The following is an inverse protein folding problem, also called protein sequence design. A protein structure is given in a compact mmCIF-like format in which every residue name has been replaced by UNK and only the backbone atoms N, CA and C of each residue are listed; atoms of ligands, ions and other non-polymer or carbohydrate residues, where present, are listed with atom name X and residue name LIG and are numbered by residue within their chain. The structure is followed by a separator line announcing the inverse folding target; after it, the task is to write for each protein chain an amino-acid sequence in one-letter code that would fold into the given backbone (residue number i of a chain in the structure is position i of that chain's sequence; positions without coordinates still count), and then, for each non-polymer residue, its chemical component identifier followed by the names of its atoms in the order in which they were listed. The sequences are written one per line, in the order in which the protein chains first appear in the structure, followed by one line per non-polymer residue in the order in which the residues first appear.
data_IF_615594664176
#
_entry.id   IF_615594664176
#
_cell.length_a   1.000
_cell.length_b   1.000
_cell.length_c   1.000
_cell.angle_alpha   90.00
_cell.angle_beta   90.00
_cell.angle_gamma   90.00
#
_symmetry.space_group_name_H-M   'P 1'
#
loop_
_entity.id
_entity.type
_entity.pdbx_description
1 polymer ?
#
# COMPACT_ATOMS: atom_id res chain seq x y z
N UNK A 1 -1.42 -21.23 25.72
CA UNK A 1 -1.21 -20.98 24.24
C UNK A 1 -2.68 -20.64 23.58
N UNK A 2 -2.64 -19.36 23.13
CA UNK A 2 -3.78 -19.05 22.60
C UNK A 2 -4.25 -19.44 21.32
N UNK A 3 -5.27 -20.44 21.73
CA UNK A 3 -5.60 -20.75 19.78
C UNK A 3 -6.31 -19.31 18.80
N UNK A 4 -5.53 -19.07 17.91
CA UNK A 4 -5.51 -18.25 17.16
C UNK A 4 -6.20 -18.56 16.39
N UNK A 5 -7.48 -18.05 16.56
CA UNK A 5 -8.90 -18.11 16.03
C UNK A 5 -8.37 -17.95 14.14
N UNK A 6 -8.88 -19.03 13.33
CA UNK A 6 -8.85 -19.14 11.66
C UNK A 6 -9.08 -16.74 11.35
N UNK A 7 -7.86 -16.56 10.00
CA UNK A 7 -7.99 -15.18 10.14
C UNK A 7 -9.14 -14.77 9.93
N UNK A 8 -9.35 -13.62 10.77
CA UNK A 8 -10.71 -12.66 11.07
C UNK A 8 -10.61 -12.18 9.74
N UNK A 9 -11.14 -12.60 8.57
CA UNK A 9 -11.44 -11.64 7.13
C UNK A 9 -12.44 -10.76 7.49
N UNK A 10 -13.07 -10.57 8.82
CA UNK A 10 -14.14 -9.47 8.15
C UNK A 10 -13.29 -8.16 8.61
N UNK A 11 -12.38 -8.09 9.33
CA UNK A 11 -11.67 -6.82 10.01
C UNK A 11 -10.41 -6.44 8.35
N UNK A 12 -10.70 -7.16 7.48
CA UNK A 12 -9.78 -6.75 5.93
C UNK A 12 -10.36 -5.93 5.16
N UNK A 13 -10.50 -4.79 6.18
CA UNK A 13 -11.36 -3.26 5.39
C UNK A 13 -10.22 -2.37 4.81
N UNK A 14 -11.30 -1.66 3.87
CA UNK A 14 -10.19 -0.39 3.44
C UNK A 14 -9.71 0.62 4.68
N UNK A 15 -10.58 0.26 5.26
CA UNK A 15 -10.12 1.58 6.78
C UNK A 15 -9.08 0.97 7.37
N UNK A 16 -9.11 -0.43 7.20
CA UNK A 16 -7.77 -1.29 8.60
C UNK A 16 -6.49 -1.19 7.66
N UNK A 17 -6.56 -1.19 6.40
CA UNK A 17 -5.79 -1.29 5.37
C UNK A 17 -4.74 0.08 5.49
N UNK A 18 -5.36 1.23 5.45
CA UNK A 18 -5.09 2.06 5.43
C UNK A 18 -4.48 2.95 7.12
N UNK A 19 -4.84 2.39 7.92
CA UNK A 19 -4.46 2.45 9.08
C UNK A 19 -3.22 1.90 9.06
N UNK A 20 -2.93 0.77 8.57
CA UNK A 20 -1.31 -0.24 8.57
C UNK A 20 -0.85 0.54 7.58
N UNK A 21 -0.85 0.90 6.59
CA UNK A 21 -0.32 1.49 5.92
C UNK A 21 0.55 2.89 6.35
N UNK A 22 -0.48 3.56 6.96
CA UNK A 22 -0.24 4.85 7.39
C UNK A 22 0.80 4.88 8.61
N UNK A 23 0.28 3.73 9.92
CA UNK A 23 1.31 3.62 10.68
C UNK A 23 2.98 2.72 10.64
N UNK A 24 2.71 1.60 9.72
CA UNK A 24 3.54 0.49 9.66
C UNK A 24 4.69 1.65 8.37
N UNK A 25 4.06 2.09 7.49
CA UNK A 25 4.94 2.53 6.08
C UNK A 25 4.76 4.25 6.63
N UNK A 26 4.22 4.91 5.61
CA UNK A 26 3.79 6.15 5.73
C UNK A 26 4.91 7.21 6.63
N UNK A 27 4.57 6.71 7.95
CA UNK A 27 5.14 7.66 9.09
C UNK A 27 6.59 7.59 9.02
N UNK A 28 7.32 6.48 8.69
CA UNK A 28 8.62 6.09 9.27
C UNK A 28 9.30 6.62 7.68
N UNK A 29 9.08 6.01 6.82
CA UNK A 29 9.74 5.79 4.75
C UNK A 29 9.49 7.37 4.64
N UNK A 30 8.47 8.11 4.62
CA UNK A 30 7.97 9.20 3.51
C UNK A 30 8.21 10.44 4.88
N UNK A 31 7.24 10.51 5.88
CA UNK A 31 7.15 11.65 6.47
C UNK A 31 8.29 11.80 8.00
N UNK A 32 8.71 11.10 8.56
CA UNK A 32 10.09 11.49 9.11
C UNK A 32 11.21 11.77 8.62
N UNK A 33 11.85 11.20 7.40
CA UNK A 33 13.04 11.81 6.81
C UNK A 33 12.56 13.45 6.19
N UNK A 34 11.30 13.13 5.57
CA UNK A 34 11.32 15.00 4.91
C UNK A 34 11.15 15.67 6.60
N UNK A 35 10.35 15.64 7.12
CA UNK A 35 9.92 16.54 8.21
C UNK A 35 11.38 17.17 9.22
N UNK A 36 12.63 15.76 8.94
CA UNK A 36 13.36 16.23 9.38
C UNK A 36 14.34 17.25 8.39
N UNK A 37 14.62 16.80 7.55
CA UNK A 37 15.24 17.99 6.79
C UNK A 37 14.57 19.41 6.80
N UNK A 38 13.38 19.57 6.58
CA UNK A 38 12.60 20.97 6.76
C UNK A 38 12.66 21.04 8.17
N UNK A 39 12.89 20.78 9.36
CA UNK A 39 13.05 21.15 10.65
C UNK A 39 14.91 21.85 10.62
N UNK A 40 15.74 21.28 9.78
CA UNK A 40 17.21 21.35 10.07
C UNK A 40 17.34 22.57 9.05
N UNK A 41 16.44 23.02 8.15
CA UNK A 41 15.99 24.41 7.01
C UNK A 41 15.87 25.80 8.51
N UNK A 42 15.81 25.25 9.41
CA UNK A 42 14.75 26.47 10.20
C UNK A 42 13.92 27.48 9.26
N UNK A 43 13.06 26.73 8.27
CA UNK A 43 12.56 27.81 7.81
C UNK A 43 11.47 26.80 7.25
N UNK A 44 10.65 25.94 7.82
CA UNK A 44 9.08 25.28 7.73
C UNK A 44 8.15 25.88 8.77
N UNK A 45 7.03 26.36 8.57
CA UNK A 45 6.45 26.74 9.69
C UNK A 45 5.25 25.31 9.97
N UNK A 46 4.61 25.51 10.84
CA UNK A 46 3.47 24.03 11.39
C UNK A 46 2.88 24.22 10.26
N UNK A 47 2.37 24.97 9.14
CA UNK A 47 1.45 24.64 7.94
C UNK A 47 2.34 24.03 6.99
N UNK A 48 3.56 24.02 6.71
CA UNK A 48 4.32 23.40 6.04
C UNK A 48 4.79 22.06 6.30
N UNK A 49 4.72 21.93 7.78
CA UNK A 49 5.03 20.73 8.18
C UNK A 49 3.43 19.68 7.84
N UNK A 50 2.60 20.37 8.25
CA UNK A 50 1.35 19.64 7.64
C UNK A 50 1.10 19.28 6.49
N UNK A 51 1.49 19.99 5.44
CA UNK A 51 1.03 19.80 4.07
C UNK A 51 2.50 18.71 3.79
N UNK A 52 3.34 18.88 3.99
CA UNK A 52 4.43 17.96 4.12
C UNK A 52 3.73 16.68 4.27
N UNK A 53 3.40 16.58 6.02
CA UNK A 53 3.05 15.27 5.99
C UNK A 53 1.32 15.17 5.28
N UNK A 54 0.70 14.97 4.54
CA UNK A 54 -0.28 15.21 3.76
C UNK A 54 0.60 14.37 2.72
N UNK A 55 1.35 15.19 2.14
CA UNK A 55 1.94 14.01 0.69
C UNK A 55 2.81 13.38 1.03
N UNK A 56 3.52 13.65 2.19
CA UNK A 56 4.04 12.10 2.39
C UNK A 56 3.03 10.71 2.83
N UNK A 57 1.95 11.19 3.27
CA UNK A 57 0.66 10.23 3.78
C UNK A 57 0.29 9.43 2.48
N UNK A 58 0.22 10.35 1.25
CA UNK A 58 -0.21 9.79 0.14
C UNK A 58 0.70 9.15 -0.41
N UNK A 59 1.84 9.39 -0.53
CA UNK A 59 3.19 8.65 -1.34
C UNK A 59 3.50 7.59 -0.35
N UNK A 60 3.20 7.87 1.11
CA UNK A 60 3.34 6.16 1.64
C UNK A 60 2.48 5.09 1.56
N UNK A 61 1.05 5.37 0.93
CA UNK A 61 0.09 4.79 0.75
C UNK A 61 -0.20 4.78 -1.03
N UNK A 62 0.56 5.20 -1.70
CA UNK A 62 1.01 4.47 -3.07
C UNK A 62 2.31 3.35 -2.90
N UNK A 63 3.11 4.10 -2.28
CA UNK A 63 3.85 2.98 -1.90
C UNK A 63 3.61 1.68 -1.49
N UNK A 64 3.10 1.64 -0.11
CA UNK A 64 2.74 -0.05 0.68
C UNK A 64 1.85 -0.45 -0.82
N UNK A 65 0.88 0.26 -1.60
CA UNK A 65 0.00 -0.50 -2.63
C UNK A 65 1.44 -1.10 -3.62
N UNK A 66 1.55 -0.19 -3.83
CA UNK A 66 2.93 -1.09 -5.35
C UNK A 66 3.59 -2.18 -4.18
N UNK A 67 4.18 -2.13 -3.34
CA UNK A 67 4.59 -3.13 -2.03
C UNK A 67 3.98 -4.84 -2.34
N UNK A 68 2.35 -4.60 -1.83
CA UNK A 68 1.92 -5.62 -2.02
C UNK A 68 1.73 -6.31 -3.27
N UNK A 69 1.88 -5.20 -3.87
CA UNK A 69 1.22 -5.58 -5.82
C UNK A 69 2.36 -6.84 -6.07
N UNK A 70 3.59 -5.75 -5.71
CA UNK A 70 5.44 -6.66 -6.16
C UNK A 70 5.68 -7.96 -5.29
N UNK A 71 4.69 -7.99 -3.80
CA UNK A 71 5.23 -8.79 -3.34
C UNK A 71 4.19 -10.19 -4.13
N UNK A 72 2.92 -10.21 -4.66
CA UNK A 72 2.40 -11.13 -5.02
C UNK A 72 2.62 -12.03 -6.59
N UNK A 73 2.62 -10.68 -7.33
CA UNK A 73 2.90 -10.59 -8.58
C UNK A 73 4.46 -10.48 -9.26
N UNK A 74 5.14 -10.17 -8.71
CA UNK A 74 6.90 -9.48 -8.87
C UNK A 74 7.13 -10.87 -9.29
N UNK A 75 8.45 -10.87 -10.32
CA UNK A 75 9.44 -11.90 -10.57
C UNK A 75 10.67 -11.78 -9.17
N UNK A 76 10.60 -13.23 -9.08
CA UNK A 76 11.88 -13.33 -8.07
C UNK A 76 13.07 -12.71 -8.37
N UNK A 77 13.67 -13.22 -9.91
CA UNK A 77 14.54 -12.35 -10.18
C UNK A 77 15.10 -11.03 -10.37
N UNK A 78 13.94 -10.23 -9.95
CA UNK A 78 13.78 -8.78 -9.95
C UNK A 78 13.48 -8.18 -8.84
N UNK A 79 12.54 -8.73 -8.08
CA UNK A 79 12.20 -8.39 -6.61
C UNK A 79 13.63 -8.74 -5.43
N UNK A 80 14.04 -9.75 -5.37
CA UNK A 80 15.25 -10.50 -4.64
C UNK A 80 14.58 -11.34 -3.99
N UNK A 81 13.22 -11.35 -3.49
CA UNK A 81 12.56 -11.99 -2.83
C UNK A 81 11.54 -12.75 -3.11
N UNK A 82 11.23 -14.19 -2.29
CA UNK A 82 9.77 -14.86 -2.48
C UNK A 82 8.75 -13.86 -1.96
N UNK A 83 7.70 -13.51 -2.21
CA UNK A 83 6.39 -12.91 -1.60
C UNK A 83 5.65 -13.42 -0.44
N UNK A 84 5.63 -13.42 0.90
CA UNK A 84 4.95 -14.21 1.85
C UNK A 84 3.92 -13.73 2.29
N UNK A 85 3.08 -12.58 1.70
CA UNK A 85 1.95 -11.55 1.70
C UNK A 85 0.51 -13.11 2.04
N UNK A 86 0.65 -13.84 0.90
CA UNK A 86 -0.53 -15.01 1.02
C UNK A 86 -0.60 -15.64 1.95
N UNK A 87 0.70 -16.34 2.40
CA UNK A 87 1.09 -17.40 3.43
C UNK A 87 0.80 -17.18 4.84
N UNK A 88 0.86 -15.64 4.90
CA UNK A 88 1.24 -14.93 6.03
C UNK A 88 -0.34 -14.51 6.65
N UNK A 89 -1.32 -14.66 5.29
CA UNK A 89 -2.28 -13.70 5.50
C UNK A 89 -2.40 -12.36 6.17
N UNK A 90 -1.63 -11.98 5.34
CA UNK A 90 -1.72 -10.34 5.57
C UNK A 90 -2.82 -9.67 5.09
N UNK A 91 -3.51 -8.44 5.32
CA UNK A 91 -4.36 -7.61 5.33
C UNK A 91 -3.94 -6.91 4.25
N UNK A 92 -3.13 -7.28 2.90
CA UNK A 92 -2.47 -6.51 1.65
C UNK A 92 -3.68 -5.85 1.21
N UNK A 93 -3.49 -4.94 0.10
CA UNK A 93 -4.82 -4.16 -0.87
C UNK A 93 -4.90 -5.19 -1.50
N UNK A 94 -4.41 -6.33 -2.36
CA UNK A 94 -4.92 -7.21 -3.14
C UNK A 94 -6.12 -8.14 -2.46
N UNK A 95 -5.86 -8.35 -0.81
CA UNK A 95 -6.47 -9.50 -0.40
C UNK A 95 -8.28 -8.50 -0.09
N UNK A 96 -7.36 -7.19 0.56
CA UNK A 96 -8.69 -6.04 0.44
C UNK A 96 -9.78 -5.65 -0.96
N UNK A 97 -9.20 -5.75 -1.66
CA UNK A 97 -9.70 -5.49 -2.95
C UNK A 97 -10.74 -7.00 -3.47
N UNK A 98 -9.90 -8.15 -3.38
CA UNK A 98 -10.53 -9.33 -3.73
C UNK A 98 -11.62 -9.79 -2.66
N UNK A 99 -11.85 -9.63 -1.57
CA UNK A 99 -12.86 -9.38 -0.36
C UNK A 99 -13.72 -8.36 -0.62
N UNK A 100 -13.62 -7.35 -1.15
CA UNK A 100 -14.81 -6.70 -1.80
C UNK A 100 -15.54 -6.95 -2.99
N UNK A 101 -14.85 -7.50 -3.80
CA UNK A 101 -15.21 -8.11 -5.20
C UNK A 101 -15.95 -9.71 -5.19
N UNK A 102 -15.14 -10.47 -4.45
CA UNK A 102 -15.90 -11.53 -4.61
C UNK A 102 -16.95 -11.93 -4.51
N UNK A 103 -17.58 -13.15 -5.58
CA UNK A 103 -18.73 -13.67 -5.26
C UNK A 103 -18.66 -14.37 -3.94
N UNK A 104 -19.97 -15.04 -3.62
CA UNK A 104 -20.16 -15.99 -2.23
C UNK A 104 -19.29 -16.51 -2.44
N UNK A 105 -19.03 -17.48 -3.56
CA UNK A 105 -18.65 -18.81 -3.94
C UNK A 105 -16.51 -18.34 -3.96
N UNK A 106 -16.28 -17.42 -4.45
CA UNK A 106 -14.77 -17.04 -4.30
C UNK A 106 -14.54 -17.00 -3.00
N UNK A 107 -15.59 -16.22 -2.17
CA UNK A 107 -15.13 -15.80 -0.95
C UNK A 107 -15.10 -16.96 -0.29
N UNK A 108 -15.82 -18.09 -0.44
CA UNK A 108 -14.96 -19.70 0.29
C UNK A 108 -13.75 -20.20 -0.17
N UNK A 109 -13.68 -19.77 -1.56
CA UNK A 109 -12.04 -20.10 -1.82
C UNK A 109 -11.23 -19.17 -1.44
N UNK A 110 -11.44 -17.92 -0.73
CA UNK A 110 -10.79 -16.89 -0.80
C UNK A 110 -10.47 -17.55 1.14
N UNK A 111 -11.27 -17.82 1.88
CA UNK A 111 -10.93 -18.17 3.43
C UNK A 111 -10.99 -19.62 3.34
N UNK A 112 -10.88 -20.48 2.61
CA UNK A 112 -10.41 -21.59 2.63
C UNK A 112 -8.53 -21.73 2.42
N UNK A 113 -8.23 -20.78 1.50
CA UNK A 113 -6.90 -20.87 1.27
C UNK A 113 -6.33 -19.99 1.68
N UNK A 114 -6.55 -18.68 1.75
CA UNK A 114 -5.58 -17.56 2.26
C UNK A 114 -5.28 -17.81 3.55
N UNK A 115 -4.07 -17.72 3.88
CA UNK A 115 -3.20 -17.57 5.47
C UNK A 115 -2.33 -19.05 5.44
N UNK A 116 -2.36 -19.85 4.43
CA UNK A 116 -2.00 -20.96 4.36
C UNK A 116 -0.31 -20.88 3.60
N UNK A 117 0.50 -21.63 4.19
CA UNK A 117 1.75 -22.10 3.63
C UNK A 117 1.53 -22.96 2.16
N UNK A 118 0.52 -23.70 2.33
CA UNK A 118 0.65 -25.11 1.28
C UNK A 118 1.07 -24.29 -0.27
N UNK A 119 1.46 -24.90 -1.01
CA UNK A 119 1.64 -24.22 -2.54
C UNK A 119 0.40 -24.24 -3.64
N UNK A 120 -0.32 -24.89 -3.18
CA UNK A 120 -1.67 -25.09 -3.87
C UNK A 120 -2.71 -23.81 -3.59
N UNK A 121 -2.41 -24.04 -2.37
CA UNK A 121 -3.34 -22.92 -1.62
C UNK A 121 -3.12 -21.06 -2.07
N UNK A 122 -1.76 -20.95 -2.05
CA UNK A 122 -1.05 -19.87 -2.87
C UNK A 122 -1.28 -19.80 -3.83
N UNK A 123 -1.30 -20.35 -5.08
CA UNK A 123 -1.22 -20.43 -6.38
C UNK A 123 -2.83 -20.17 -6.35
N UNK A 124 -3.81 -21.28 -5.55
CA UNK A 124 -5.48 -21.06 -5.68
C UNK A 124 -5.79 -19.35 -5.54
N UNK A 125 -5.06 -18.60 -4.70
CA UNK A 125 -5.36 -17.30 -4.44
C UNK A 125 -4.53 -16.50 -5.57
N UNK A 126 -3.90 -16.72 -6.29
CA UNK A 126 -3.28 -15.45 -7.05
C UNK A 126 -3.95 -15.59 -8.14
N UNK A 127 -4.71 -16.79 -8.76
CA UNK A 127 -5.50 -17.34 -9.86
C UNK A 127 -6.82 -16.79 -9.35
N UNK A 128 -7.31 -16.60 -7.78
CA UNK A 128 -7.96 -15.26 -7.69
C UNK A 128 -8.33 -14.53 -7.69
N UNK A 129 -6.60 -13.73 -7.65
CA UNK A 129 -6.52 -12.45 -7.85
C UNK A 129 -6.91 -12.09 -9.39
N UNK A 130 -6.46 -12.99 -10.34
CA UNK A 130 -6.45 -12.77 -11.59
C UNK A 130 -7.79 -12.78 -12.31
N UNK A 131 -8.59 -13.58 -11.92
CA UNK A 131 -9.98 -13.99 -12.14
C UNK A 131 -10.92 -12.54 -11.59
N UNK A 132 -10.58 -11.97 -10.69
CA UNK A 132 -10.54 -10.54 -10.01
C UNK A 132 -10.33 -9.48 -10.74
N UNK A 133 -9.73 -9.83 -12.14
CA UNK A 133 -8.67 -8.63 -12.84
C UNK A 133 -8.02 -7.54 -11.83
N UNK A 134 -7.79 -8.14 -10.86
CA UNK A 134 -7.29 -7.38 -9.34
C UNK A 134 -5.61 -6.51 -10.24
N UNK A 135 -5.25 -7.07 -11.31
CA UNK A 135 -4.29 -7.09 -12.16
C UNK A 135 -4.43 -5.44 -12.41
N UNK A 136 -4.79 -5.68 -13.78
CA UNK A 136 -5.96 -4.17 -14.21
C UNK A 136 -6.41 -3.13 -13.64
N UNK A 137 -6.91 -3.84 -12.05
CA UNK A 137 -7.82 -2.31 -11.57
C UNK A 137 -6.87 -1.73 -10.67
N UNK A 138 -5.38 -2.66 -10.59
CA UNK A 138 -4.26 -2.02 -9.78
C UNK A 138 -3.34 -1.11 -10.32
N UNK A 139 -3.48 -1.19 -11.74
CA UNK A 139 -2.90 -0.31 -12.91
C UNK A 139 -3.28 0.97 -13.24
N UNK A 140 -4.91 0.90 -12.98
CA UNK A 140 -6.07 2.04 -12.67
C UNK A 140 -5.51 2.59 -11.60
N UNK A 141 -5.37 2.53 -10.47
CA UNK A 141 -6.07 2.54 -9.32
C UNK A 141 -4.16 3.39 -8.74
N UNK A 142 -3.04 2.77 -9.33
CA UNK A 142 -1.88 3.17 -9.04
C UNK A 142 -1.55 4.73 -10.11
N UNK A 143 -2.18 4.57 -11.07
CA UNK A 143 -1.82 5.73 -12.49
C UNK A 143 -2.70 6.90 -11.80
N UNK A 144 -4.02 6.10 -11.13
CA UNK A 144 -4.90 7.49 -10.40
C UNK A 144 -4.21 7.95 -8.89
N UNK A 145 -3.66 7.65 -7.92
CA UNK A 145 -3.02 7.71 -7.35
C UNK A 145 -1.65 8.76 -7.26
N UNK A 146 -1.00 8.13 -8.77
CA UNK A 146 0.27 8.65 -8.48
C UNK A 146 0.05 10.08 -9.57
N UNK A 147 -1.46 10.45 -9.82
CA UNK A 147 -1.38 11.78 -10.82
C UNK A 147 -2.03 12.70 -9.91
N UNK A 148 -2.38 12.06 -8.85
CA UNK A 148 -3.36 12.96 -8.05
C UNK A 148 -2.31 13.56 -6.54
N UNK A 149 -1.18 12.21 -6.23
CA UNK A 149 0.15 13.18 -5.99
C UNK A 149 1.14 14.05 -6.60
N UNK A 150 1.29 13.75 -7.84
CA UNK A 150 1.92 14.86 -8.81
C UNK A 150 1.40 16.37 -8.84
N UNK A 151 -0.23 15.97 -9.03
CA UNK A 151 -1.18 17.12 -9.08
C UNK A 151 -1.13 17.95 -7.52
N UNK A 152 -1.10 17.21 -6.44
CA UNK A 152 -0.84 17.84 -5.22
C UNK A 152 0.39 18.79 -4.76
N UNK A 153 1.28 17.85 -5.60
CA UNK A 153 2.74 18.32 -5.54
C UNK A 153 3.17 19.50 -6.41
N UNK A 154 2.26 19.79 -7.68
CA UNK A 154 2.77 20.70 -8.44
C UNK A 154 1.73 22.38 -7.71
N UNK A 155 0.77 21.90 -7.02
CA UNK A 155 -0.24 22.84 -6.80
C UNK A 155 0.68 23.35 -5.14
N UNK A 156 1.50 23.35 -5.10
CA UNK A 156 2.39 23.60 -4.11
C UNK A 156 2.74 25.50 -4.39
N UNK A 157 2.61 25.77 -3.29
CA UNK A 157 2.96 27.79 -3.75
C UNK A 157 4.23 27.67 -3.35
N UNK A 158 5.30 28.86 -4.63
CA UNK A 158 6.60 28.55 -4.72
C UNK A 158 7.09 29.82 -3.29
N UNK A 159 5.86 30.27 -2.40
CA UNK A 159 6.31 30.49 -1.26
C UNK A 159 6.31 29.29 -0.08
N UNK A 160 6.37 28.29 -0.11
CA UNK A 160 6.88 27.29 0.62
C UNK A 160 8.02 26.73 0.38
N UNK A 161 8.38 26.37 1.52
CA UNK A 161 9.91 26.04 2.33
C UNK A 161 9.78 24.50 1.58
N UNK A 162 9.11 24.12 0.22
CA UNK A 162 8.83 22.73 0.04
C UNK A 162 8.61 22.86 -1.44
N UNK A 163 10.10 22.62 -1.90
CA UNK A 163 10.63 21.95 -3.49
C UNK A 163 10.12 20.89 -4.01
N UNK A 164 9.34 21.08 -4.87
CA UNK A 164 7.87 20.44 -5.71
C UNK A 164 9.39 18.77 -6.22
N UNK A 165 10.34 19.04 -6.49
CA UNK A 165 10.56 18.14 -6.98
C UNK A 165 11.93 17.27 -5.86
N UNK A 166 12.00 17.70 -4.32
CA UNK A 166 12.20 16.69 -3.89
C UNK A 166 10.80 15.49 -3.61
N UNK A 167 9.94 15.95 -3.80
CA UNK A 167 8.36 14.72 -4.10
C UNK A 167 8.24 14.14 -4.92
N UNK A 168 8.89 14.93 -6.49
CA UNK A 168 8.81 14.15 -7.37
C UNK A 168 9.81 13.06 -7.41
N UNK A 169 11.04 13.18 -6.66
CA UNK A 169 12.31 12.01 -6.83
C UNK A 169 11.46 10.99 -5.51
N UNK A 170 10.83 11.57 -5.21
CA UNK A 170 10.12 10.32 -3.86
C UNK A 170 9.08 9.54 -4.54
N UNK A 171 9.12 9.59 -6.19
CA UNK A 171 7.87 8.80 -7.23
C UNK A 171 8.71 8.22 -7.85
N UNK A 172 10.04 8.68 -8.14
CA UNK A 172 10.93 7.57 -8.90
C UNK A 172 11.69 6.68 -8.53
#
# INVERSE_FOLDING_TARGET
MAHRNKNDYSLFTVERYSSIVKYKTAYYTYKLPVCLGLLLTNNADPETHKRAEEICLEIGHLFQMQDDFIDCFGVENVTGKIGTDIQEGKCSWLAVQALQRCSSNQRKVFVACYGSSEPAHIERIKRLYEELELPSIYQVEERKRYDSVVKNVRKLPESTSMPPDLFLKLLD
#
